data_IF_047593640637
#
_entry.id   IF_047593640637
#
_cell.length_a   1.000
_cell.length_b   1.000
_cell.length_c   1.000
_cell.angle_alpha   90.00
_cell.angle_beta   90.00
_cell.angle_gamma   90.00
#
_symmetry.space_group_name_H-M   'P 1'
#
loop_
_entity.id
_entity.type
_entity.pdbx_description
1 polymer ?
#
# COMPACT_ATOMS: atom_id res chain seq x y z
N UNK A 1 24.49 -26.32 6.76
CA UNK A 1 25.01 -25.40 6.26
C UNK A 1 24.39 -23.83 7.18
N UNK A 2 25.55 -23.07 7.55
CA UNK A 2 24.96 -21.84 8.09
C UNK A 2 25.04 -20.87 6.96
N UNK A 3 23.58 -20.69 6.45
CA UNK A 3 23.77 -19.54 5.63
C UNK A 3 24.11 -18.03 6.09
N UNK A 4 24.73 -17.57 5.63
CA UNK A 4 25.11 -15.80 6.03
C UNK A 4 23.95 -15.06 6.59
N UNK A 5 22.68 -15.49 5.93
CA UNK A 5 21.60 -14.79 6.29
C UNK A 5 21.14 -14.66 7.57
N UNK A 6 21.91 -15.99 8.58
CA UNK A 6 21.52 -16.49 9.79
C UNK A 6 22.24 -15.51 10.98
N UNK A 7 23.60 -14.91 10.07
CA UNK A 7 24.47 -14.04 11.11
C UNK A 7 23.82 -12.70 11.19
N UNK A 8 23.17 -12.11 9.86
CA UNK A 8 22.42 -11.16 9.86
C UNK A 8 21.15 -11.39 10.88
N UNK A 9 20.44 -10.68 11.94
CA UNK A 9 19.61 -10.48 12.71
C UNK A 9 18.13 -10.16 11.51
N UNK A 10 17.59 -10.60 11.78
CA UNK A 10 16.36 -9.42 10.82
C UNK A 10 15.91 -7.92 12.01
N UNK A 11 16.03 -7.29 10.79
CA UNK A 11 15.39 -5.96 11.53
C UNK A 11 14.14 -5.97 12.14
N UNK A 12 14.49 -5.47 13.37
CA UNK A 12 13.17 -5.58 14.26
C UNK A 12 12.19 -4.50 13.93
N UNK A 13 12.14 -3.94 13.02
CA UNK A 13 11.55 -2.78 12.24
C UNK A 13 10.99 -3.64 10.51
N UNK A 14 11.27 -4.84 10.33
CA UNK A 14 10.62 -5.21 8.81
C UNK A 14 9.27 -5.22 9.03
N UNK A 15 8.85 -5.67 10.29
CA UNK A 15 7.14 -5.54 10.11
C UNK A 15 7.13 -3.87 9.99
N UNK A 16 7.34 -3.22 10.51
CA UNK A 16 6.92 -1.46 10.56
C UNK A 16 7.30 -1.04 9.21
N UNK A 17 8.52 -1.68 8.20
CA UNK A 17 8.57 -1.39 6.86
C UNK A 17 7.87 -1.96 5.97
N UNK A 18 7.70 -3.09 5.92
CA UNK A 18 6.45 -3.64 5.34
C UNK A 18 4.93 -3.33 5.39
N UNK A 19 4.65 -2.83 6.92
CA UNK A 19 3.19 -1.94 6.91
C UNK A 19 3.48 -0.46 6.30
N UNK A 20 4.57 0.22 6.21
CA UNK A 20 4.65 1.28 5.56
C UNK A 20 4.65 1.33 4.38
N UNK A 21 5.10 -0.09 3.50
CA UNK A 21 5.46 -0.38 1.81
C UNK A 21 3.77 -0.48 1.76
N UNK A 22 2.72 -0.67 2.49
CA UNK A 22 1.33 -0.74 2.11
C UNK A 22 0.47 0.60 2.43
N UNK A 23 0.57 1.33 2.82
CA UNK A 23 0.60 2.33 3.56
C UNK A 23 0.45 3.55 2.43
N UNK A 24 1.90 3.14 2.10
CA UNK A 24 2.56 4.22 0.68
C UNK A 24 1.86 3.55 -0.31
N UNK A 25 1.52 2.53 -0.75
CA UNK A 25 0.62 1.88 -1.80
C UNK A 25 0.04 2.11 -1.83
N UNK A 26 -1.40 2.42 -0.79
CA UNK A 26 -2.62 2.90 -0.36
C UNK A 26 -3.05 4.64 -0.87
N UNK A 27 -1.75 5.51 -0.18
CA UNK A 27 -1.77 6.84 -0.87
C UNK A 27 -1.56 7.16 -1.71
N UNK A 28 -0.85 5.89 -2.81
CA UNK A 28 -0.59 6.77 -4.08
C UNK A 28 -1.82 6.39 -4.99
N UNK A 29 -2.71 5.71 -4.50
CA UNK A 29 -4.48 5.24 -5.26
C UNK A 29 -5.12 6.70 -5.21
N UNK A 30 -4.92 7.90 -4.38
CA UNK A 30 -5.19 8.93 -4.10
C UNK A 30 -5.40 9.54 -5.29
N UNK A 31 -3.85 9.63 -6.10
CA UNK A 31 -3.83 10.37 -7.37
C UNK A 31 -4.68 10.09 -8.46
N UNK A 32 -4.80 8.54 -8.57
CA UNK A 32 -5.79 7.80 -9.12
C UNK A 32 -7.22 8.24 -9.30
N UNK A 33 -7.09 8.67 -8.05
CA UNK A 33 -8.40 8.77 -7.57
C UNK A 33 -9.04 10.17 -8.34
N UNK A 34 -8.20 11.72 -7.58
CA UNK A 34 -8.43 12.45 -8.07
C UNK A 34 -8.43 12.96 -9.55
N UNK A 35 -7.84 12.24 -10.55
CA UNK A 35 -7.31 12.12 -11.80
C UNK A 35 -9.25 11.64 -12.10
N UNK A 36 -9.58 10.83 -11.97
CA UNK A 36 -11.03 10.46 -11.98
C UNK A 36 -12.12 10.97 -11.76
N UNK A 37 -11.63 11.89 -10.57
CA UNK A 37 -12.74 12.74 -9.84
C UNK A 37 -12.43 13.95 -11.16
N UNK A 38 -11.24 14.24 -11.55
CA UNK A 38 -11.06 15.67 -12.51
C UNK A 38 -11.77 15.50 -14.30
N UNK A 39 -11.89 13.22 -14.22
CA UNK A 39 -12.22 13.01 -15.72
C UNK A 39 -14.00 12.81 -15.73
N UNK A 40 -14.57 13.17 -14.18
CA UNK A 40 -16.57 13.24 -13.91
C UNK A 40 -16.05 11.27 -14.28
N UNK A 41 -15.31 10.52 -14.04
CA UNK A 41 -15.23 8.89 -14.23
C UNK A 41 -15.98 8.09 -12.69
N UNK A 42 -17.09 8.77 -12.57
CA UNK A 42 -17.74 8.14 -11.54
C UNK A 42 -17.91 6.65 -11.22
N UNK A 43 -17.93 6.27 -11.85
CA UNK A 43 -17.57 4.49 -11.74
C UNK A 43 -16.05 4.07 -11.07
N UNK A 44 -15.14 4.55 -11.90
CA UNK A 44 -13.89 4.61 -11.14
C UNK A 44 -13.45 5.10 -9.90
N UNK A 45 -14.19 6.59 -10.03
CA UNK A 45 -14.30 6.66 -8.58
C UNK A 45 -14.60 5.82 -7.61
N UNK A 46 -15.74 4.86 -7.56
CA UNK A 46 -16.02 4.05 -7.02
C UNK A 46 -15.16 2.92 -6.57
N UNK A 47 -14.62 2.41 -7.24
CA UNK A 47 -13.82 1.22 -7.60
C UNK A 47 -12.42 1.87 -6.89
N UNK A 48 -12.11 2.69 -7.09
CA UNK A 48 -10.63 3.07 -6.73
C UNK A 48 -10.93 3.58 -5.40
N UNK A 49 -12.20 4.38 -4.64
CA UNK A 49 -12.54 4.21 -3.07
C UNK A 49 -12.47 3.16 -2.42
N UNK A 50 -12.95 1.88 -3.31
CA UNK A 50 -13.54 0.76 -2.48
C UNK A 50 -11.87 -0.05 -2.39
N UNK A 51 -11.32 -0.02 -3.20
CA UNK A 51 -9.60 -0.49 -3.67
C UNK A 51 -8.94 0.18 -2.28
N UNK A 52 -8.49 1.45 -1.96
CA UNK A 52 -8.46 1.94 -0.92
C UNK A 52 -8.66 1.88 0.19
N UNK A 53 -10.24 1.59 0.27
CA UNK A 53 -11.01 1.17 1.82
C UNK A 53 -10.25 -0.16 2.13
N UNK A 54 -10.15 -1.01 1.20
CA UNK A 54 -9.72 -2.70 1.22
C UNK A 54 -8.40 -2.79 1.59
N UNK A 55 -7.27 -1.47 0.88
CA UNK A 55 -5.70 -1.49 1.67
C UNK A 55 -5.42 -1.02 2.46
N UNK A 56 -6.16 0.07 3.24
CA UNK A 56 -6.33 0.34 4.23
C UNK A 56 -6.58 -0.49 5.58
N UNK A 57 -7.70 -1.50 5.41
CA UNK A 57 -7.88 -2.60 6.20
C UNK A 57 -7.10 -3.61 6.05
N UNK A 58 -6.35 -4.13 5.16
CA UNK A 58 -5.12 -4.67 5.04
C UNK A 58 -3.74 -4.34 5.34
N UNK A 59 -3.58 -3.19 5.76
CA UNK A 59 -2.20 -2.50 6.27
C UNK A 59 -2.24 -2.68 7.98
#
# INVERSE_FOLDING_TARGET
>A
MFSIAKLFGRSPFAPLQSHMDKVASCVLLLEKLFIALKEKKYEKIKEIGKAISKQEHEA
#
